data_IF_954133322490
#
_entry.id   IF_954133322490
#
_cell.length_a   1.000
_cell.length_b   1.000
_cell.length_c   1.000
_cell.angle_alpha   90.00
_cell.angle_beta   90.00
_cell.angle_gamma   90.00
#
_symmetry.space_group_name_H-M   'P 1'
#
loop_
_entity.id
_entity.type
_entity.pdbx_description
1 polymer ?
#
# COMPACT_ATOMS: atom_id res chain seq x y z
N UNK A 1 1.46 26.19 -45.66
CA UNK A 1 2.21 25.17 -46.33
C UNK A 1 2.56 24.22 -44.78
N UNK A 2 1.70 23.35 -44.24
CA UNK A 2 1.68 22.47 -43.08
C UNK A 2 2.23 21.55 -43.75
N UNK A 3 3.47 21.35 -42.67
CA UNK A 3 4.46 20.37 -42.45
C UNK A 3 3.64 19.37 -41.33
N UNK A 4 3.42 18.44 -42.09
CA UNK A 4 2.74 17.31 -41.35
C UNK A 4 3.90 16.34 -40.42
N UNK A 5 3.62 16.53 -39.45
CA UNK A 5 4.59 16.14 -38.55
C UNK A 5 3.85 14.06 -38.33
N UNK A 6 4.78 13.51 -38.95
CA UNK A 6 4.81 12.25 -38.87
C UNK A 6 4.57 11.89 -37.63
N UNK A 7 3.91 10.48 -37.36
CA UNK A 7 4.15 9.66 -35.73
C UNK A 7 5.19 9.45 -35.38
N UNK A 8 5.95 10.16 -34.43
CA UNK A 8 6.92 9.71 -33.61
C UNK A 8 6.16 8.81 -32.54
N UNK A 9 6.91 7.65 -32.25
CA UNK A 9 6.43 6.78 -31.33
C UNK A 9 6.40 7.11 -29.92
N UNK A 10 5.77 6.96 -28.95
CA UNK A 10 5.05 6.80 -27.64
C UNK A 10 5.70 6.59 -26.74
N UNK A 11 6.85 5.91 -26.77
CA UNK A 11 7.96 5.72 -25.46
C UNK A 11 8.72 6.27 -25.18
N UNK A 12 9.57 7.22 -25.68
CA UNK A 12 9.94 8.38 -25.54
C UNK A 12 9.54 9.56 -24.86
N UNK A 13 8.40 9.83 -24.93
CA UNK A 13 7.49 10.76 -24.50
C UNK A 13 7.07 10.11 -22.64
N UNK A 14 6.97 8.70 -22.89
CA UNK A 14 6.29 8.18 -21.35
C UNK A 14 7.22 7.96 -20.46
N UNK A 15 8.91 7.87 -20.46
CA UNK A 15 9.69 8.32 -19.36
C UNK A 15 9.72 9.60 -18.84
N UNK A 16 9.72 10.87 -20.14
CA UNK A 16 9.69 12.29 -19.40
C UNK A 16 8.14 11.94 -18.92
N UNK A 17 7.70 11.89 -19.03
CA UNK A 17 6.05 11.94 -18.39
C UNK A 17 6.31 11.48 -16.79
N UNK A 18 7.00 10.05 -16.60
CA UNK A 18 6.74 9.72 -15.56
C UNK A 18 7.69 10.12 -14.58
N UNK A 19 9.23 11.16 -15.51
CA UNK A 19 10.38 11.93 -14.43
C UNK A 19 9.41 13.27 -13.74
N UNK A 20 8.17 13.57 -15.03
CA UNK A 20 7.59 14.99 -14.56
C UNK A 20 6.76 14.57 -13.85
N UNK A 21 5.85 13.68 -13.09
CA UNK A 21 5.33 13.38 -11.73
C UNK A 21 6.13 12.75 -11.46
N UNK A 22 7.41 12.56 -11.18
CA UNK A 22 8.22 12.18 -9.84
C UNK A 22 8.74 13.13 -9.34
N UNK A 23 8.59 14.47 -9.96
CA UNK A 23 9.23 15.41 -9.53
C UNK A 23 8.33 16.79 -9.43
N UNK A 24 6.86 16.18 -9.11
CA UNK A 24 6.01 17.12 -9.48
C UNK A 24 5.76 18.06 -8.17
N UNK A 25 5.63 19.58 -8.20
CA UNK A 25 5.83 20.60 -6.72
C UNK A 25 4.56 20.12 -6.21
N UNK A 26 4.60 19.42 -4.78
CA UNK A 26 3.04 19.58 -3.99
C UNK A 26 2.81 20.53 -3.91
N UNK A 27 1.65 21.57 -4.34
CA UNK A 27 1.27 22.82 -3.51
C UNK A 27 0.32 22.70 -2.47
N UNK A 28 0.89 23.44 -1.76
CA UNK A 28 0.47 23.20 -0.07
C UNK A 28 -1.05 23.39 -0.18
N UNK A 29 -1.84 24.48 -1.08
CA UNK A 29 -3.38 24.27 -1.44
C UNK A 29 -3.73 23.10 -1.78
N UNK A 30 -3.36 22.23 -2.91
CA UNK A 30 -4.50 21.38 -3.30
C UNK A 30 -4.40 20.36 -1.90
N UNK A 31 -3.24 19.91 -0.87
CA UNK A 31 -3.03 19.45 0.35
C UNK A 31 -3.89 19.63 0.92
N UNK A 32 -4.45 20.93 1.35
CA UNK A 32 -5.23 21.72 2.27
C UNK A 32 -6.36 21.41 1.90
N UNK A 33 -6.47 20.90 0.71
CA UNK A 33 -8.17 21.02 0.24
C UNK A 33 -8.45 19.31 0.70
N UNK A 34 -7.50 18.42 0.49
CA UNK A 34 -7.78 17.29 0.72
C UNK A 34 -7.89 16.73 2.52
N UNK A 35 -8.92 16.18 2.78
CA UNK A 35 -9.57 15.61 4.54
C UNK A 35 -8.64 14.37 4.67
N UNK A 36 -8.16 13.54 3.34
CA UNK A 36 -7.64 12.47 3.27
C UNK A 36 -6.40 12.64 3.34
N UNK A 37 -5.75 13.75 2.68
CA UNK A 37 -4.37 13.89 2.45
C UNK A 37 -4.05 14.53 4.11
N UNK A 38 -4.29 15.29 4.80
CA UNK A 38 -4.64 16.09 5.73
C UNK A 38 -4.44 14.68 6.87
N UNK A 39 -5.21 13.64 6.81
CA UNK A 39 -4.95 12.69 7.60
C UNK A 39 -4.08 11.39 7.53
N UNK A 40 -3.27 11.61 6.29
CA UNK A 40 -2.35 10.62 5.90
C UNK A 40 -0.78 11.42 6.64
N UNK A 41 -0.84 12.78 6.70
CA UNK A 41 0.23 13.40 7.39
C UNK A 41 1.22 12.73 8.71
N UNK A 42 -0.25 12.10 9.36
CA UNK A 42 -0.13 11.66 10.80
C UNK A 42 -0.11 10.46 10.56
N UNK A 43 -1.04 9.03 9.69
CA UNK A 43 -0.73 7.93 9.72
C UNK A 43 0.24 7.18 9.17
N UNK A 44 0.83 7.93 8.10
CA UNK A 44 1.89 7.52 7.26
C UNK A 44 2.49 8.28 6.35
N UNK A 45 3.80 9.39 6.15
CA UNK A 45 4.75 9.89 5.97
C UNK A 45 4.78 9.28 4.26
N UNK A 46 5.30 8.07 3.89
CA UNK A 46 5.78 7.32 2.71
C UNK A 46 4.26 7.72 2.27
N UNK A 47 3.14 7.30 2.81
CA UNK A 47 2.00 7.13 1.79
C UNK A 47 1.07 8.79 1.46
N UNK A 48 1.76 9.55 2.83
CA UNK A 48 1.15 11.16 2.30
C UNK A 48 1.74 11.58 1.38
N UNK A 49 3.46 11.34 1.08
CA UNK A 49 4.38 11.56 -0.09
C UNK A 49 3.43 11.15 -1.60
N UNK A 50 3.27 10.20 -1.37
CA UNK A 50 2.70 9.22 -2.35
C UNK A 50 0.98 9.90 -3.19
N UNK A 51 0.92 9.71 -2.06
CA UNK A 51 -1.04 10.91 -2.12
C UNK A 51 -1.23 12.05 -2.67
N UNK A 52 0.47 12.75 -2.30
CA UNK A 52 -0.18 14.10 -2.90
C UNK A 52 0.24 14.27 -4.07
N UNK A 53 1.23 13.56 -4.75
CA UNK A 53 1.60 12.94 -5.94
C UNK A 53 0.46 12.46 -6.97
N UNK A 54 -0.33 11.60 -6.40
CA UNK A 54 -1.32 11.08 -7.09
C UNK A 54 -2.34 12.43 -7.13
N UNK A 55 -2.61 13.22 -6.46
CA UNK A 55 -3.74 14.29 -5.91
C UNK A 55 -3.06 15.24 -7.46
N UNK A 56 -1.84 15.69 -6.93
CA UNK A 56 -1.10 17.06 -8.36
C UNK A 56 -1.34 16.44 -9.69
N UNK A 57 -0.75 15.13 -9.81
CA UNK A 57 -0.74 14.37 -11.55
C UNK A 57 -1.79 14.08 -11.74
N UNK A 58 -3.17 13.68 -11.24
CA UNK A 58 -3.94 13.45 -11.92
C UNK A 58 -4.49 14.65 -12.71
N UNK A 59 -4.73 15.64 -12.07
CA UNK A 59 -5.25 17.05 -12.67
C UNK A 59 -4.21 17.14 -14.30
N UNK A 60 -2.81 17.37 -13.80
CA UNK A 60 -2.13 17.17 -14.98
C UNK A 60 -2.47 16.16 -16.17
N UNK A 61 -2.29 15.44 -15.84
CA UNK A 61 -2.63 14.28 -16.50
C UNK A 61 -3.90 14.13 -17.34
N UNK A 62 -5.18 14.65 -16.81
CA UNK A 62 -6.35 14.96 -17.34
C UNK A 62 -6.48 16.31 -18.06
N UNK A 63 -5.98 17.22 -18.01
CA UNK A 63 -5.50 18.44 -19.05
C UNK A 63 -4.43 18.02 -20.03
N UNK A 64 -3.53 16.94 -19.89
CA UNK A 64 -2.74 16.12 -21.58
C UNK A 64 -4.12 15.55 -22.19
N UNK A 65 -4.71 14.94 -21.11
CA UNK A 65 -5.92 13.88 -22.23
C UNK A 65 -6.61 14.83 -22.74
N UNK A 66 -7.31 16.16 -22.09
CA UNK A 66 -8.31 17.13 -23.10
C UNK A 66 -7.77 17.58 -24.02
N UNK A 67 -6.43 18.68 -23.51
CA UNK A 67 -6.12 19.47 -24.27
C UNK A 67 -4.85 19.07 -25.79
N UNK A 68 -4.52 18.19 -25.26
CA UNK A 68 -3.69 17.75 -26.16
C UNK A 68 -4.00 16.23 -26.81
N UNK A 69 -5.03 15.56 -26.76
CA UNK A 69 -5.34 14.37 -26.96
C UNK A 69 -4.54 13.24 -27.25
N UNK A 70 -4.16 13.12 -25.86
CA UNK A 70 -2.97 12.41 -26.14
C UNK A 70 -3.76 10.87 -25.20
N UNK A 71 -4.04 10.52 -26.16
CA UNK A 71 -5.17 9.19 -26.05
C UNK A 71 -4.92 8.05 -24.47
N UNK A 72 -3.46 7.91 -25.22
CA UNK A 72 -2.80 7.27 -24.35
C UNK A 72 -2.17 7.48 -22.91
N UNK A 73 -2.73 8.84 -22.14
CA UNK A 73 -2.12 9.47 -20.73
C UNK A 73 -2.86 8.80 -19.77
N UNK A 74 -4.04 7.88 -19.62
CA UNK A 74 -4.59 7.30 -18.79
C UNK A 74 -3.75 5.87 -18.49
N UNK A 75 -3.88 5.13 -19.48
CA UNK A 75 -2.68 4.17 -19.32
C UNK A 75 -1.34 4.13 -18.95
N UNK A 76 -0.54 5.41 -19.32
CA UNK A 76 0.42 5.75 -18.97
C UNK A 76 0.77 6.64 -17.59
N UNK A 77 -0.28 6.84 -17.11
CA UNK A 77 -0.73 7.36 -15.40
C UNK A 77 -0.90 6.45 -14.87
N UNK A 78 -1.61 5.26 -14.96
CA UNK A 78 -2.10 3.75 -14.08
C UNK A 78 -0.74 3.06 -14.20
N UNK A 79 -0.07 3.14 -14.76
CA UNK A 79 1.36 2.42 -15.26
C UNK A 79 2.43 2.99 -14.29
N UNK A 80 2.34 4.29 -14.20
CA UNK A 80 2.82 5.18 -13.07
C UNK A 80 3.01 4.76 -12.16
N UNK A 81 1.70 4.55 -11.28
CA UNK A 81 0.80 5.10 -10.13
C UNK A 81 1.17 3.29 -9.65
N UNK A 82 0.68 2.54 -10.26
CA UNK A 82 0.73 1.07 -9.68
C UNK A 82 2.42 0.93 -9.54
N UNK A 83 3.32 1.25 -10.13
CA UNK A 83 5.05 1.14 -10.33
C UNK A 83 5.39 1.44 -8.60
N UNK A 84 4.31 3.27 -8.20
CA UNK A 84 4.59 3.79 -6.99
C UNK A 84 4.18 2.74 -5.80
N UNK A 85 3.03 2.16 -6.39
CA UNK A 85 2.25 1.60 -5.33
C UNK A 85 2.85 0.22 -4.83
N UNK A 86 3.66 -0.19 -6.12
CA UNK A 86 4.24 -1.92 -5.98
C UNK A 86 5.76 -0.97 -4.98
N UNK A 87 6.46 -0.18 -5.03
CA UNK A 87 7.78 0.09 -4.65
C UNK A 87 7.07 0.55 -3.09
N UNK A 88 6.07 0.85 -2.82
CA UNK A 88 5.41 1.50 -1.51
C UNK A 88 5.24 -0.26 -0.39
N UNK A 89 4.67 -1.06 -1.21
CA UNK A 89 4.49 -2.33 -0.68
C UNK A 89 5.68 -3.38 -0.60
N UNK A 90 6.50 -3.07 -1.16
CA UNK A 90 7.74 -3.80 -1.44
C UNK A 90 8.67 -3.80 -0.24
N UNK A 91 8.32 -1.70 0.56
CA UNK A 91 9.35 -1.36 1.48
C UNK A 91 8.39 -1.53 2.70
N UNK A 92 7.23 -1.62 2.58
CA UNK A 92 6.14 -1.81 3.73
C UNK A 92 5.36 -3.39 3.37
N UNK A 93 5.76 -4.30 3.84
CA UNK A 93 5.30 -5.74 4.43
C UNK A 93 4.27 -5.96 5.03
N UNK A 94 4.06 -5.03 6.20
CA UNK A 94 2.76 -5.12 6.71
C UNK A 94 1.43 -4.74 6.84
N UNK A 95 0.88 -5.86 6.67
CA UNK A 95 -0.64 -5.84 5.91
C UNK A 95 -1.47 -4.49 6.17
N UNK A 96 -1.36 -4.18 8.27
CA UNK A 96 -2.19 -2.78 8.32
C UNK A 96 -1.97 -1.67 6.84
N UNK A 97 -0.36 -1.53 7.08
CA UNK A 97 0.03 0.10 6.12
C UNK A 97 -0.52 -0.46 4.36
N UNK A 98 -0.44 -1.78 4.00
CA UNK A 98 -1.39 -2.29 2.54
C UNK A 98 -2.42 -1.53 2.56
N UNK A 99 -3.33 -2.34 3.63
CA UNK A 99 -4.83 -2.24 4.03
C UNK A 99 -5.19 -1.00 3.98
N UNK A 100 -3.80 0.33 4.55
CA UNK A 100 -4.39 1.88 4.54
C UNK A 100 -3.96 2.17 3.16
N UNK A 101 -3.12 2.13 2.74
CA UNK A 101 -2.95 2.40 0.70
C UNK A 101 -3.50 2.12 0.26
N UNK A 102 -4.37 0.88 0.20
CA UNK A 102 -5.85 0.56 -0.45
C UNK A 102 -6.83 1.31 -0.06
N UNK A 103 -7.31 1.58 1.20
CA UNK A 103 -8.44 2.11 1.45
C UNK A 103 -8.13 3.86 1.38
N UNK A 104 -6.86 4.35 1.60
CA UNK A 104 -6.52 6.02 1.80
C UNK A 104 -6.25 5.91 -0.25
N UNK A 105 -5.66 5.78 -1.10
CA UNK A 105 -5.27 5.76 -2.25
C UNK A 105 -6.73 5.56 -3.52
N UNK A 106 -7.70 4.50 -2.69
CA UNK A 106 -8.44 4.60 -3.70
C UNK A 106 -9.42 5.50 -3.56
N UNK A 107 -10.03 5.88 -2.21
CA UNK A 107 -10.38 7.04 -1.47
C UNK A 107 -10.00 8.82 -2.36
N UNK A 108 -9.43 8.54 -2.40
CA UNK A 108 -8.38 10.07 -2.89
C UNK A 108 -8.70 10.00 -4.35
N UNK A 109 -8.50 9.05 -5.10
CA UNK A 109 -8.76 8.65 -6.91
C UNK A 109 -10.68 9.19 -7.19
N UNK A 110 -11.16 8.26 -6.05
CA UNK A 110 -12.62 8.78 -6.03
C UNK A 110 -12.84 10.39 -5.40
N UNK A 111 -12.16 11.02 -4.83
CA UNK A 111 -12.42 12.21 -4.43
C UNK A 111 -11.80 13.14 -5.61
N UNK A 112 -11.11 13.07 -6.49
CA UNK A 112 -10.82 13.61 -8.01
C UNK A 112 -11.97 13.42 -8.48
N UNK A 113 -12.19 11.87 -8.55
CA UNK A 113 -12.61 11.90 -9.93
C UNK A 113 -14.94 12.37 -9.32
N UNK A 114 -15.10 12.47 -8.23
CA UNK A 114 -16.28 13.06 -7.53
C UNK A 114 -16.23 14.80 -8.25
N UNK A 115 -14.88 14.93 -7.37
CA UNK A 115 -14.96 16.99 -7.50
C UNK A 115 -14.97 17.27 -9.06
N UNK A 116 -14.64 16.60 -10.18
CA UNK A 116 -15.36 16.99 -11.55
C UNK A 116 -16.39 16.56 -12.11
N UNK A 117 -18.01 16.04 -11.20
CA UNK A 117 -18.90 15.88 -11.69
C UNK A 117 -19.72 16.99 -12.06
N UNK A 118 -19.16 18.00 -11.05
CA UNK A 118 -20.00 19.05 -10.99
C UNK A 118 -19.64 20.46 -12.36
N UNK A 119 -19.00 20.22 -13.78
CA UNK A 119 -18.50 20.19 -14.78
C UNK A 119 -19.06 19.64 -16.25
N UNK A 120 -20.16 20.20 -16.25
CA UNK A 120 -21.54 20.25 -17.28
C UNK A 120 -21.00 19.06 -19.00
N UNK A 121 -19.65 18.95 -18.72
CA UNK A 121 -19.19 18.00 -19.94
C UNK A 121 -18.86 15.96 -19.56
N UNK A 122 -19.53 15.65 -20.85
CA UNK A 122 -19.94 14.70 -20.48
C UNK A 122 -18.37 13.37 -20.63
N UNK A 123 -17.55 14.15 -19.90
CA UNK A 123 -16.15 13.36 -19.64
C UNK A 123 -16.50 13.56 -18.03
N UNK A 124 -17.06 12.89 -17.72
CA UNK A 124 -17.44 12.44 -15.75
C UNK A 124 -16.09 11.31 -15.47
N UNK A 125 -15.73 10.80 -16.52
CA UNK A 125 -14.52 9.81 -15.64
C UNK A 125 -13.30 9.13 -17.14
N UNK A 126 -12.31 10.54 -17.36
CA UNK A 126 -11.27 10.29 -17.83
C UNK A 126 -10.35 9.26 -17.66
N UNK A 127 -10.27 8.72 -16.46
CA UNK A 127 -9.63 7.48 -16.86
C UNK A 127 -10.01 6.85 -15.25
N UNK A 128 -10.35 5.52 -15.85
CA UNK A 128 -10.95 4.33 -15.09
C UNK A 128 -9.54 3.67 -14.05
N UNK A 129 -9.53 3.29 -12.42
CA UNK A 129 -8.34 2.82 -12.61
C UNK A 129 -8.96 1.86 -11.20
N UNK A 130 -8.65 0.73 -11.68
CA UNK A 130 -8.31 -0.62 -10.44
C UNK A 130 -6.99 -1.12 -10.01
N UNK A 131 -6.10 -0.34 -8.69
CA UNK A 131 -5.42 -0.93 -8.17
C UNK A 131 -5.45 -2.78 -8.14
N UNK A 132 -4.38 -3.53 -8.25
CA UNK A 132 -4.57 -4.78 -7.83
C UNK A 132 -4.18 -4.88 -6.64
N UNK A 133 -5.54 -5.39 -5.33
CA UNK A 133 -5.33 -6.17 -4.03
C UNK A 133 -4.58 -7.21 -3.89
N UNK A 134 -3.89 -8.10 -5.09
CA UNK A 134 -2.99 -9.00 -4.63
C UNK A 134 -1.78 -8.52 -4.24
N UNK A 135 -1.47 -9.10 -3.00
CA UNK A 135 -0.14 -9.14 -2.34
C UNK A 135 0.12 -9.58 -1.31
N UNK A 136 0.95 -9.60 -1.17
CA UNK A 136 1.87 -10.37 0.12
C UNK A 136 2.20 -9.48 1.01
N UNK A 137 1.61 -9.94 2.45
CA UNK A 137 1.70 -9.22 3.61
C UNK A 137 2.11 -9.95 5.08
N UNK A 138 2.76 -9.43 6.16
CA UNK A 138 2.79 -9.89 7.18
C UNK A 138 1.76 -9.26 8.46
N UNK A 139 0.90 -10.06 8.82
CA UNK A 139 0.20 -9.24 10.01
C UNK A 139 1.70 -9.24 11.29
N UNK A 140 1.24 -7.98 12.01
CA UNK A 140 1.93 -7.63 12.88
C UNK A 140 2.43 -8.34 14.23
N UNK A 141 1.04 -9.50 14.43
CA UNK A 141 1.35 -10.65 15.41
C UNK A 141 1.86 -11.47 15.20
N UNK A 142 1.94 -12.06 13.77
CA UNK A 142 3.20 -12.89 13.09
C UNK A 142 4.86 -12.32 12.83
N UNK A 143 4.90 -10.63 12.63
CA UNK A 143 6.43 -10.16 12.87
C UNK A 143 6.48 -10.57 14.17
N UNK A 144 5.99 -9.77 15.42
CA UNK A 144 6.36 -10.10 16.68
C UNK A 144 6.74 -11.20 17.55
N UNK A 145 5.84 -12.43 16.76
CA UNK A 145 6.05 -13.55 16.86
C UNK A 145 7.46 -14.46 16.73
N UNK A 146 7.82 -13.98 15.58
CA UNK A 146 9.14 -14.32 14.54
C UNK A 146 10.14 -14.22 15.14
N UNK A 147 9.78 -12.88 15.37
CA UNK A 147 11.13 -11.53 15.76
C UNK A 147 11.45 -11.67 17.13
N UNK A 148 10.16 -11.32 18.23
CA UNK A 148 10.54 -10.94 19.44
C UNK A 148 10.41 -12.55 20.62
N UNK A 149 11.81 -12.87 20.55
CA UNK A 149 11.87 -14.43 21.47
C UNK A 149 11.25 -14.08 22.48
N UNK A 150 11.39 -13.11 23.11
CA UNK A 150 10.30 -12.52 25.07
C UNK A 150 8.56 -13.06 24.42
N UNK A 151 8.39 -12.10 23.53
CA UNK A 151 6.83 -12.06 23.04
C UNK A 151 6.33 -13.17 22.85
N UNK A 152 7.40 -13.92 21.75
CA UNK A 152 7.19 -15.22 21.75
C UNK A 152 6.78 -16.61 22.85
N UNK A 153 7.58 -16.70 24.31
CA UNK A 153 8.24 -17.05 25.41
C UNK A 153 6.99 -16.55 26.27
N UNK A 154 6.60 -15.41 26.09
CA UNK A 154 5.22 -14.81 27.26
C UNK A 154 3.83 -15.24 26.64
N UNK A 155 3.98 -15.51 25.00
CA UNK A 155 2.90 -15.82 24.45
C UNK A 155 2.75 -17.41 25.07
N UNK A 156 3.61 -18.31 24.62
CA UNK A 156 3.69 -19.86 24.84
C UNK A 156 3.44 -20.11 26.44
N UNK A 157 3.57 -19.14 27.14
CA UNK A 157 3.84 -19.76 28.31
C UNK A 157 2.23 -19.08 28.90
N UNK A 158 1.65 -18.06 28.64
CA UNK A 158 0.23 -18.18 28.61
C UNK A 158 -0.76 -18.96 27.93
N UNK A 159 -0.55 -19.45 26.76
CA UNK A 159 -1.50 -20.84 26.32
C UNK A 159 -0.96 -21.92 26.70
N UNK A 160 -0.09 -22.08 27.45
CA UNK A 160 0.31 -23.53 28.63
C UNK A 160 0.02 -22.91 29.82
N UNK A 161 -0.14 -22.50 30.36
CA UNK A 161 -1.11 -22.21 31.68
C UNK A 161 -2.04 -21.95 31.51
N UNK A 162 -3.32 -21.73 30.32
CA UNK A 162 -4.46 -22.10 30.22
C UNK A 162 -4.37 -23.71 29.61
N UNK A 163 -3.77 -24.50 29.02
CA UNK A 163 -4.00 -25.58 28.77
C UNK A 163 -3.37 -26.42 29.72
N UNK A 164 -2.85 -26.13 31.06
CA UNK A 164 -2.73 -26.78 32.13
C UNK A 164 -3.59 -27.23 33.17
N UNK A 165 -4.51 -26.63 32.88
CA UNK A 165 -6.61 -27.46 33.59
C UNK A 165 -5.98 -29.15 33.89
N UNK A 166 -5.19 -29.30 32.51
CA UNK A 166 -5.19 -31.14 32.66
C UNK A 166 -3.81 -31.58 33.46
N UNK A 167 -2.51 -31.07 33.39
CA UNK A 167 -1.35 -32.09 33.72
C UNK A 167 -0.52 -31.08 34.70
N UNK A 168 0.17 -31.67 35.26
CA UNK A 168 1.26 -31.68 36.55
C UNK A 168 2.81 -30.59 35.59
N UNK A 169 3.14 -29.56 36.15
CA UNK A 169 4.17 -29.03 35.98
C UNK A 169 5.24 -29.29 35.01
N UNK A 170 5.58 -30.38 35.99
CA UNK A 170 7.00 -31.12 35.81
C UNK A 170 6.93 -31.72 34.05
N UNK A 171 6.55 -31.23 33.68
CA UNK A 171 6.45 -32.13 32.03
C UNK A 171 7.09 -31.29 30.85
N UNK A 172 7.28 -30.06 31.08
CA UNK A 172 7.81 -29.00 30.12
C UNK A 172 8.71 -28.46 30.43
N UNK A 173 9.94 -28.40 29.55
CA UNK A 173 10.95 -27.59 29.71
C UNK A 173 10.80 -26.67 28.41
N UNK A 174 10.90 -25.34 28.20
CA UNK A 174 11.82 -24.26 27.29
C UNK A 174 12.81 -24.01 27.36
N UNK A 175 14.00 -25.05 26.49
CA UNK A 175 15.24 -24.55 26.66
C UNK A 175 15.79 -23.49 26.16
N UNK A 176 16.17 -22.60 26.65
CA UNK A 176 16.14 -20.88 26.15
C UNK A 176 17.55 -20.89 24.63
N UNK A 177 17.89 -22.38 24.66
CA UNK A 177 19.06 -22.03 23.88
C UNK A 177 18.66 -22.23 21.73
N UNK A 178 17.44 -23.81 21.75
CA UNK A 178 17.30 -24.02 21.28
C UNK A 178 16.12 -23.78 20.95
N UNK A 179 15.48 -23.85 19.88
CA UNK A 179 13.90 -23.09 19.46
C UNK A 179 13.33 -24.10 19.29
N UNK A 180 12.97 -25.49 20.09
CA UNK A 180 12.58 -26.59 20.43
C UNK A 180 11.81 -26.39 21.75
N UNK A 181 10.36 -27.23 21.68
CA UNK A 181 9.69 -27.13 22.77
C UNK A 181 9.71 -28.78 23.28
N UNK A 182 10.15 -29.35 23.72
CA UNK A 182 10.74 -30.62 24.89
C UNK A 182 9.39 -30.94 25.39
N UNK A 183 8.42 -31.38 25.21
CA UNK A 183 7.33 -32.02 25.95
C UNK A 183 7.72 -33.70 26.04
N UNK A 184 8.28 -33.76 27.61
CA UNK A 184 8.05 -34.51 28.24
C UNK A 184 6.78 -35.46 28.41
N UNK A 185 6.46 -36.65 27.38
CA UNK A 185 5.68 -37.53 28.27
C UNK A 185 6.20 -38.41 29.29
N UNK A 186 5.25 -38.32 30.17
CA UNK A 186 5.62 -39.96 31.18
C UNK A 186 4.68 -41.09 30.14
N UNK A 187 5.57 -41.92 29.76
CA UNK A 187 4.65 -43.36 29.31
C UNK A 187 4.55 -43.72 30.60
N UNK A 188 3.15 -44.37 31.11
CA UNK A 188 3.03 -44.37 31.84
C UNK A 188 2.93 -45.59 32.18
N UNK A 189 4.04 -46.02 33.41
CA UNK A 189 4.34 -47.40 33.70
C UNK A 189 3.04 -48.34 34.51
N UNK A 190 2.70 -48.79 33.28
CA UNK A 190 1.75 -50.05 33.66
C UNK A 190 2.00 -50.70 35.22
N UNK A 191 1.00 -50.95 36.43
CA UNK A 191 0.36 -51.68 37.12
C UNK A 191 -1.00 -51.67 36.86
#
# INVERSE_FOLDING_TARGET
MFAQLENVYPEKNKNVLFKSWDEAEIKKESVESSSILIKLLDEDTDLYKLGCLLYENYTAAKLLYIYKNYNNICDFFKEWLNKKISVYREKNKLCSKNKLLDNRLMALWEEKINAQADDDNDQRNWCIWEPSTEYYCYHFEIKKFLFDKNYRKTLIRYYMQKLIYFRRREYFSLDSESNIINMFYPCGNNY
#
